data_IF_688648314020
#
_entry.id   IF_688648314020
#
_cell.length_a   1.000
_cell.length_b   1.000
_cell.length_c   1.000
_cell.angle_alpha   90.00
_cell.angle_beta   90.00
_cell.angle_gamma   90.00
#
_symmetry.space_group_name_H-M   'P 1'
#
loop_
_entity.id
_entity.type
_entity.pdbx_description
1 polymer ?
#
# COMPACT_ATOMS: atom_id res chain seq x y z
N UNK A 1 21.85 -19.02 18.46
CA UNK A 1 20.78 -19.31 18.01
C UNK A 1 19.97 -18.10 17.02
N UNK A 2 19.70 -18.23 15.74
CA UNK A 2 19.46 -17.08 15.04
C UNK A 2 18.07 -16.36 15.77
N UNK A 3 18.26 -14.71 15.89
CA UNK A 3 16.84 -14.33 15.83
C UNK A 3 17.29 -14.13 14.02
N UNK A 4 15.45 -14.82 13.58
CA UNK A 4 15.43 -13.88 12.95
C UNK A 4 15.25 -12.16 12.94
N UNK A 5 15.78 -11.81 12.73
CA UNK A 5 16.03 -10.40 12.28
C UNK A 5 15.44 -9.79 11.37
N UNK A 6 15.32 -8.41 11.59
CA UNK A 6 14.76 -7.68 10.32
C UNK A 6 15.32 -7.86 8.98
N UNK A 7 16.57 -8.20 8.86
CA UNK A 7 16.94 -8.39 7.44
C UNK A 7 17.09 -9.60 6.54
N UNK A 8 16.08 -11.10 7.44
CA UNK A 8 15.47 -11.73 6.73
C UNK A 8 14.17 -11.31 6.54
N UNK A 9 13.37 -10.76 6.80
CA UNK A 9 12.07 -10.22 6.61
C UNK A 9 11.81 -9.46 5.37
N UNK A 10 13.11 -8.89 5.42
CA UNK A 10 13.10 -7.68 3.86
C UNK A 10 13.35 -8.74 2.91
N UNK A 11 14.06 -9.53 3.24
CA UNK A 11 14.61 -10.70 1.78
C UNK A 11 13.48 -10.97 1.22
N UNK A 12 12.28 -12.25 2.66
CA UNK A 12 11.38 -12.49 1.74
C UNK A 12 9.84 -11.38 1.55
N UNK A 13 10.00 -10.44 2.09
CA UNK A 13 9.20 -9.60 0.95
C UNK A 13 9.49 -9.17 -0.39
N UNK A 14 11.37 -8.79 -0.12
CA UNK A 14 11.55 -8.54 -1.78
C UNK A 14 11.30 -9.86 -2.68
N UNK A 15 11.33 -10.95 -2.34
CA UNK A 15 11.22 -12.42 -3.08
C UNK A 15 9.00 -12.50 -3.08
N UNK A 16 8.42 -12.12 -2.18
CA UNK A 16 7.14 -11.99 -2.48
C UNK A 16 6.55 -10.60 -3.48
N UNK A 17 7.51 -9.67 -3.03
CA UNK A 17 7.26 -8.62 -4.28
C UNK A 17 7.46 -9.16 -5.51
N UNK A 18 9.03 -9.59 -5.74
CA UNK A 18 8.81 -10.48 -7.37
C UNK A 18 8.23 -10.87 -7.75
N UNK A 19 7.57 -11.97 -7.05
CA UNK A 19 6.50 -12.99 -7.65
C UNK A 19 4.92 -12.35 -7.56
N UNK A 20 4.38 -11.16 -6.92
CA UNK A 20 3.40 -10.70 -7.04
C UNK A 20 3.67 -9.58 -7.68
N UNK A 21 4.53 -8.82 -8.02
CA UNK A 21 4.70 -7.39 -8.72
C UNK A 21 4.47 -6.52 -7.53
N UNK A 22 4.94 -5.36 -7.64
CA UNK A 22 4.82 -4.25 -6.96
C UNK A 22 3.50 -3.30 -7.43
N UNK A 23 2.76 -3.49 -8.76
CA UNK A 23 1.53 -2.94 -9.17
C UNK A 23 0.35 -3.57 -8.86
N UNK A 24 0.60 -4.92 -8.79
CA UNK A 24 -0.74 -6.01 -7.41
C UNK A 24 -0.92 -5.25 -6.06
N UNK A 25 0.81 -5.19 -5.15
CA UNK A 25 0.49 -4.90 -3.91
C UNK A 25 -0.29 -3.65 -3.83
N UNK A 26 0.37 -2.55 -4.43
CA UNK A 26 -0.18 -1.05 -4.27
C UNK A 26 -1.68 -0.99 -4.52
N UNK A 27 -2.27 -1.19 -5.54
CA UNK A 27 -3.84 -1.88 -5.88
C UNK A 27 -4.43 -2.40 -4.85
N UNK A 28 -4.24 -3.29 -4.08
CA UNK A 28 -4.72 -4.35 -3.06
C UNK A 28 -4.66 -3.06 -1.91
N UNK A 29 -3.56 -2.67 -1.79
CA UNK A 29 -3.22 -1.95 -0.64
C UNK A 29 -3.75 -0.47 -0.39
N UNK A 30 -3.99 0.19 -1.69
CA UNK A 30 -4.83 1.64 -2.22
C UNK A 30 -5.94 0.86 -1.58
N UNK A 31 -6.98 -0.27 -2.03
CA UNK A 31 -7.79 -0.60 -1.86
C UNK A 31 -8.78 -0.58 -0.14
N UNK A 32 -7.91 -1.67 0.18
CA UNK A 32 -7.66 -1.81 1.74
C UNK A 32 -7.15 -0.77 2.07
N UNK A 33 -6.76 0.21 1.97
CA UNK A 33 -6.00 0.78 2.93
C UNK A 33 -7.20 1.96 3.56
N UNK A 34 -8.38 2.72 1.95
CA UNK A 34 -9.06 3.36 1.62
C UNK A 34 -10.42 2.59 2.74
N UNK A 35 -10.15 1.36 3.00
CA UNK A 35 -11.35 0.99 3.63
C UNK A 35 -10.66 1.03 5.67
N UNK A 36 -9.76 0.91 5.72
CA UNK A 36 -9.23 0.98 6.94
C UNK A 36 -9.42 2.19 7.07
N UNK A 37 -8.96 3.12 6.52
CA UNK A 37 -9.29 4.38 6.65
C UNK A 37 -10.45 5.13 7.28
N UNK A 38 -11.69 4.44 6.07
CA UNK A 38 -12.98 4.71 6.77
C UNK A 38 -13.66 4.12 7.79
N UNK A 39 -12.92 2.86 8.20
CA UNK A 39 -13.28 2.20 9.08
C UNK A 39 -12.96 3.05 10.39
N UNK A 40 -11.81 3.67 10.28
CA UNK A 40 -11.23 4.09 11.51
C UNK A 40 -11.31 5.59 11.76
N UNK A 41 -12.15 6.43 10.98
CA UNK A 41 -13.21 7.29 11.13
C UNK A 41 -14.12 7.09 11.63
N UNK A 42 -15.04 6.30 11.26
CA UNK A 42 -16.55 5.76 11.64
C UNK A 42 -16.36 5.28 13.20
N UNK A 43 -14.98 4.54 13.27
CA UNK A 43 -14.99 4.29 14.74
C UNK A 43 -14.49 5.90 15.73
N UNK A 44 -13.87 6.93 14.92
CA UNK A 44 -12.95 7.77 15.76
C UNK A 44 -13.98 9.00 16.00
N UNK A 45 -15.09 8.50 15.14
CA UNK A 45 -16.05 9.79 15.52
C UNK A 45 -15.92 11.05 14.53
N UNK A 46 -14.86 12.02 14.21
CA UNK A 46 -14.23 12.47 13.46
C UNK A 46 -14.94 12.72 11.57
N UNK A 47 -15.93 13.46 11.81
CA UNK A 47 -16.70 13.37 10.41
C UNK A 47 -16.09 15.07 10.04
N UNK A 48 -15.71 14.43 8.57
CA UNK A 48 -15.23 15.87 7.61
C UNK A 48 -13.72 16.03 8.29
N UNK A 49 -12.57 16.09 7.21
CA UNK A 49 -12.12 16.41 6.37
C UNK A 49 -11.18 15.91 5.47
N UNK A 50 -11.13 16.24 4.44
CA UNK A 50 -10.26 15.51 3.30
C UNK A 50 -10.66 13.89 2.61
N UNK A 51 -11.91 14.24 1.80
CA UNK A 51 -11.93 13.53 0.79
C UNK A 51 -11.00 14.09 -0.61
N UNK A 52 -10.02 14.58 -0.45
CA UNK A 52 -9.68 14.78 -2.08
C UNK A 52 -8.89 13.55 -2.15
N UNK A 53 -9.34 13.48 -3.78
CA UNK A 53 -8.73 12.53 -4.74
C UNK A 53 -7.19 12.62 -5.10
N UNK A 54 -6.95 11.33 -4.65
CA UNK A 54 -5.77 11.11 -5.87
C UNK A 54 -5.98 9.70 -6.58
N UNK A 55 -6.95 9.15 -7.71
CA UNK A 55 -7.40 8.70 -8.07
C UNK A 55 -5.96 8.35 -9.10
N UNK A 56 -5.08 7.21 -8.68
CA UNK A 56 -4.06 6.52 -9.92
C UNK A 56 -3.99 7.25 -11.36
N UNK A 57 -3.58 8.04 -11.87
CA UNK A 57 -2.80 7.76 -13.35
C UNK A 57 -1.78 7.15 -13.82
N UNK A 58 -1.43 6.26 -13.96
CA UNK A 58 -0.42 5.15 -14.60
C UNK A 58 -0.09 5.33 -15.71
N UNK A 59 0.35 6.01 -16.17
CA UNK A 59 1.07 6.16 -17.35
C UNK A 59 2.32 6.81 -17.85
N UNK A 60 3.63 5.57 -18.36
CA UNK A 60 4.65 5.98 -18.59
C UNK A 60 4.86 7.30 -19.99
N UNK A 61 5.72 8.03 -19.69
CA UNK A 61 5.43 8.72 -20.81
C UNK A 61 7.65 8.97 -21.07
N UNK A 62 7.87 7.73 -22.24
CA UNK A 62 9.39 8.02 -22.68
C UNK A 62 9.01 9.40 -23.52
N UNK A 63 9.49 10.30 -23.29
CA UNK A 63 10.03 11.15 -24.33
C UNK A 63 11.58 11.99 -24.14
N UNK A 64 12.30 11.59 -24.72
CA UNK A 64 13.30 12.25 -25.67
C UNK A 64 15.07 11.58 -24.96
#
# INVERSE_FOLDING_TARGET
MGHLGWPEVIIILVVLLLVFGVGRITTIGGELGAGIKAFKEGLSGKRNDEAESEKSDNSGEVKK
#
